data_IF_946749766916
#
_entry.id   IF_946749766916
#
_cell.length_a   1.000
_cell.length_b   1.000
_cell.length_c   1.000
_cell.angle_alpha   90.00
_cell.angle_beta   90.00
_cell.angle_gamma   90.00
#
_symmetry.space_group_name_H-M   'P 1'
#
loop_
_entity.id
_entity.type
_entity.pdbx_description
1 polymer ?
#
# COMPACT_ATOMS: atom_id res chain seq x y z
N UNK A 1 34.22 -19.89 -7.00
CA UNK A 1 34.05 -19.31 -5.86
C UNK A 1 32.49 -18.28 -5.33
N UNK A 2 31.15 -18.57 -5.66
CA UNK A 2 30.65 -17.27 -5.37
C UNK A 2 31.27 -16.21 -4.32
N UNK A 3 31.81 -15.20 -4.50
CA UNK A 3 32.05 -13.84 -3.37
C UNK A 3 31.03 -13.96 -2.93
N UNK A 4 31.20 -13.64 -1.33
CA UNK A 4 29.86 -13.22 -0.49
C UNK A 4 29.34 -11.41 -0.93
N UNK A 5 28.27 -11.13 -0.74
CA UNK A 5 27.82 -9.81 -1.31
C UNK A 5 28.66 -8.75 -1.13
N UNK A 6 28.90 -9.16 0.80
CA UNK A 6 29.96 -7.87 1.09
C UNK A 6 31.27 -7.33 0.32
N UNK A 7 31.91 -8.98 -0.26
CA UNK A 7 32.68 -8.67 -0.94
C UNK A 7 32.79 -7.86 -1.94
N UNK A 8 31.90 -7.98 -2.55
CA UNK A 8 31.09 -7.13 -3.54
C UNK A 8 30.80 -5.84 -3.75
N UNK A 9 30.14 -5.63 -2.84
CA UNK A 9 29.68 -3.88 -2.42
C UNK A 9 31.34 -3.42 -1.67
N UNK A 10 31.79 -4.20 -1.23
CA UNK A 10 33.60 -3.62 -0.95
C UNK A 10 33.90 -3.12 -1.72
N UNK A 11 34.20 -4.14 -3.27
CA UNK A 11 35.08 -3.92 -3.98
C UNK A 11 34.14 -2.51 -4.96
N UNK A 12 32.45 -2.30 -4.87
CA UNK A 12 32.09 -1.25 -5.57
C UNK A 12 32.28 -0.34 -4.71
N UNK A 13 32.47 -0.19 -3.09
CA UNK A 13 32.45 1.00 -2.29
C UNK A 13 34.34 1.45 -2.99
N UNK A 14 35.23 1.02 -2.73
CA UNK A 14 36.73 1.50 -3.58
C UNK A 14 36.82 1.73 -4.97
N UNK A 15 35.82 1.11 -5.73
CA UNK A 15 36.06 1.43 -7.44
C UNK A 15 34.80 2.81 -7.24
N UNK A 16 34.44 3.15 -6.59
CA UNK A 16 33.49 4.50 -6.68
C UNK A 16 34.47 5.69 -6.00
N UNK A 17 35.12 5.25 -5.38
CA UNK A 17 36.19 6.24 -4.08
C UNK A 17 37.23 6.72 -5.12
N UNK A 18 37.80 6.10 -6.48
CA UNK A 18 38.38 6.51 -7.27
C UNK A 18 37.71 7.46 -8.59
N UNK A 19 36.82 7.26 -8.54
CA UNK A 19 36.42 8.32 -9.54
C UNK A 19 35.88 9.84 -9.21
N UNK A 20 36.01 10.58 -9.62
CA UNK A 20 35.83 12.03 -9.71
C UNK A 20 34.52 12.99 -9.10
N UNK A 21 34.36 13.21 -7.92
CA UNK A 21 33.54 13.84 -7.58
C UNK A 21 32.75 14.81 -8.40
N UNK A 22 31.04 15.00 -8.52
CA UNK A 22 30.52 15.45 -9.21
C UNK A 22 30.62 15.05 -11.41
N UNK A 23 31.64 14.10 -11.59
CA UNK A 23 31.72 13.21 -12.87
C UNK A 23 30.51 12.79 -13.52
N UNK A 24 29.38 12.91 -14.55
CA UNK A 24 28.60 11.99 -14.91
C UNK A 24 29.73 10.49 -15.39
N UNK A 25 29.03 9.55 -15.40
CA UNK A 25 29.56 7.89 -15.50
C UNK A 25 28.42 6.98 -16.41
N UNK A 26 29.08 6.57 -17.33
CA UNK A 26 27.84 5.49 -17.94
C UNK A 26 28.39 3.90 -17.51
N UNK A 27 27.58 3.17 -16.63
CA UNK A 27 27.57 2.16 -16.05
C UNK A 27 28.59 1.01 -16.93
N UNK A 28 28.23 1.08 -17.99
CA UNK A 28 29.90 0.69 -19.06
C UNK A 28 31.21 0.68 -18.91
N UNK A 29 31.37 1.88 -18.47
CA UNK A 29 32.69 2.43 -18.02
C UNK A 29 33.25 1.96 -16.68
N UNK A 30 32.07 1.54 -15.43
CA UNK A 30 32.39 0.60 -14.32
C UNK A 30 33.06 -0.48 -14.71
N UNK A 31 32.45 -1.35 -15.72
CA UNK A 31 32.92 -2.45 -16.06
C UNK A 31 34.50 -2.11 -16.58
N UNK A 32 35.06 -1.14 -17.03
CA UNK A 32 36.67 -1.08 -17.20
C UNK A 32 37.62 -0.75 -15.93
N UNK A 33 36.91 -0.90 -14.92
CA UNK A 33 37.34 -0.65 -13.05
C UNK A 33 38.14 -1.47 -12.88
N UNK A 34 38.99 -1.87 -12.47
CA UNK A 34 39.97 -2.99 -11.98
C UNK A 34 38.72 -4.27 -10.84
N UNK A 35 38.63 -5.44 -11.07
CA UNK A 35 37.92 -5.99 -10.20
C UNK A 35 36.09 -6.34 -10.80
N UNK A 36 35.81 -5.29 -11.56
CA UNK A 36 34.43 -5.15 -11.68
C UNK A 36 33.71 -6.22 -12.93
N UNK A 37 34.95 -6.53 -13.78
CA UNK A 37 34.77 -7.23 -14.83
C UNK A 37 33.46 -8.84 -14.74
N UNK A 38 34.03 -9.17 -13.58
CA UNK A 38 33.29 -10.33 -13.29
C UNK A 38 32.12 -10.63 -12.81
N UNK A 39 31.24 -9.39 -12.32
CA UNK A 39 30.29 -9.26 -11.33
C UNK A 39 29.73 -7.87 -11.71
N UNK A 40 29.45 -7.53 -13.35
CA UNK A 40 28.94 -6.36 -13.87
C UNK A 40 27.24 -6.18 -13.35
N UNK A 41 26.61 -7.02 -13.70
CA UNK A 41 25.13 -7.23 -13.76
C UNK A 41 25.03 -7.47 -12.09
N UNK A 42 25.38 -7.98 -11.12
CA UNK A 42 25.11 -7.60 -9.89
C UNK A 42 25.69 -6.56 -9.63
N UNK A 43 26.64 -5.52 -9.97
CA UNK A 43 27.21 -4.48 -9.29
C UNK A 43 25.95 -3.42 -9.95
N UNK A 44 25.34 -3.55 -10.96
CA UNK A 44 23.81 -2.95 -11.62
C UNK A 44 22.62 -3.01 -11.00
N UNK A 45 22.87 -4.03 -10.02
CA UNK A 45 21.81 -4.28 -9.17
C UNK A 45 21.58 -4.15 -7.82
N UNK A 46 22.92 -3.62 -7.43
CA UNK A 46 23.38 -3.31 -6.04
C UNK A 46 23.38 -1.50 -6.42
N UNK A 47 23.99 -1.27 -7.10
CA UNK A 47 24.07 0.42 -7.55
C UNK A 47 22.57 0.97 -7.17
N UNK A 48 21.35 0.16 -7.83
CA UNK A 48 20.02 0.36 -8.09
C UNK A 48 19.65 0.60 -6.60
N UNK A 49 20.22 -0.59 -5.71
CA UNK A 49 19.48 -0.73 -4.71
C UNK A 49 19.85 0.11 -3.43
N UNK A 50 21.51 0.61 -3.75
CA UNK A 50 22.04 1.61 -2.92
C UNK A 50 21.02 3.20 -3.16
N UNK A 51 21.37 3.25 -4.25
CA UNK A 51 20.25 4.18 -4.52
C UNK A 51 18.57 4.38 -4.31
N UNK A 52 18.06 3.32 -4.96
CA UNK A 52 16.53 3.24 -3.86
C UNK A 52 16.72 3.65 -2.14
N UNK A 53 17.66 3.24 -1.28
CA UNK A 53 18.49 2.80 -0.16
C UNK A 53 18.20 4.26 0.39
N UNK A 54 19.05 5.04 -0.40
CA UNK A 54 19.33 6.50 -0.30
C UNK A 54 18.47 7.74 -0.30
N UNK A 55 17.66 7.21 -1.23
CA UNK A 55 16.05 7.86 -1.48
C UNK A 55 14.89 7.94 -0.70
N UNK A 56 14.53 6.62 -0.46
CA UNK A 56 13.52 5.73 0.36
C UNK A 56 13.67 5.73 1.87
N UNK A 57 15.12 5.04 2.06
CA UNK A 57 15.19 4.28 3.77
C UNK A 57 14.74 5.35 5.04
N UNK A 58 14.17 5.04 6.24
CA UNK A 58 14.90 6.29 6.75
C UNK A 58 16.51 6.04 7.36
N UNK A 59 17.02 6.88 7.59
CA UNK A 59 18.54 7.20 8.53
C UNK A 59 18.57 5.59 9.73
N UNK A 60 19.28 5.12 9.63
CA UNK A 60 20.00 4.28 10.91
C UNK A 60 21.15 4.64 11.74
N UNK A 61 21.30 4.88 12.53
CA UNK A 61 22.54 5.45 13.03
C UNK A 61 22.83 3.99 14.09
N UNK A 62 24.06 2.60 14.00
CA UNK A 62 24.36 1.96 14.72
C UNK A 62 25.31 1.99 15.33
N UNK A 63 25.11 1.85 16.98
CA UNK A 63 26.39 2.32 18.01
C UNK A 63 26.46 1.34 19.14
N UNK A 64 27.94 0.18 18.83
CA UNK A 64 27.41 -0.99 19.39
C UNK A 64 26.30 -1.83 19.32
N UNK A 65 25.66 -2.03 20.10
CA UNK A 65 24.00 -2.83 20.17
C UNK A 65 22.84 -1.88 20.29
N UNK A 66 23.17 -0.72 20.11
CA UNK A 66 22.33 0.38 20.13
C UNK A 66 22.24 1.21 18.65
N UNK A 67 20.66 1.24 18.20
CA UNK A 67 20.49 1.89 17.18
C UNK A 67 19.24 3.14 17.18
N UNK A 68 19.78 4.19 16.74
CA UNK A 68 18.42 4.89 16.22
C UNK A 68 18.19 5.47 15.01
N UNK A 69 16.96 5.39 14.73
CA UNK A 69 16.17 5.27 13.62
C UNK A 69 15.63 6.81 13.43
N UNK A 70 15.81 7.45 12.36
CA UNK A 70 15.26 8.69 11.76
C UNK A 70 14.04 8.87 10.69
N UNK A 71 12.86 8.99 10.45
CA UNK A 71 11.90 8.69 9.94
C UNK A 71 12.37 9.44 8.13
N UNK A 72 12.12 8.45 7.15
CA UNK A 72 12.37 9.12 5.56
C UNK A 72 11.28 9.77 5.27
N UNK A 73 12.10 10.68 4.59
CA UNK A 73 11.08 11.89 4.03
C UNK A 73 9.88 11.12 3.54
N UNK A 74 9.55 10.36 2.73
CA UNK A 74 8.16 9.49 2.39
C UNK A 74 7.17 9.44 3.84
N UNK A 75 8.27 9.21 5.05
CA UNK A 75 7.13 8.88 6.32
C UNK A 75 6.81 10.02 6.44
N UNK A 76 7.33 11.46 6.60
CA UNK A 76 7.25 12.55 6.44
C UNK A 76 5.89 12.89 5.88
N UNK A 77 5.35 12.61 4.70
CA UNK A 77 4.23 13.00 3.99
C UNK A 77 3.28 11.99 4.13
N UNK A 78 3.49 11.15 4.75
CA UNK A 78 1.84 10.25 5.23
C UNK A 78 1.26 11.49 5.93
N UNK A 79 -0.23 10.96 5.78
CA UNK A 79 -1.39 11.83 7.33
C UNK A 79 -1.11 11.19 8.26
N UNK A 80 -1.80 11.54 9.02
CA UNK A 80 -1.63 10.49 10.85
C UNK A 80 -2.42 9.07 11.12
N UNK A 81 -3.26 9.33 9.58
CA UNK A 81 -4.59 8.23 9.85
C UNK A 81 -3.48 6.88 8.93
N UNK A 82 -3.16 7.46 7.61
CA UNK A 82 -1.79 6.82 6.90
C UNK A 82 -0.54 6.32 7.89
N UNK A 83 -0.13 6.78 8.68
CA UNK A 83 0.61 6.40 10.06
C UNK A 83 -0.22 4.77 10.70
N UNK A 84 -1.09 5.84 11.15
CA UNK A 84 -1.80 4.74 12.00
C UNK A 84 -2.01 3.19 11.35
N UNK A 85 -2.52 3.16 10.08
CA UNK A 85 -2.68 2.35 9.59
C UNK A 85 -1.32 1.70 9.30
N UNK A 86 -0.54 2.06 8.76
CA UNK A 86 1.08 1.42 8.78
C UNK A 86 1.18 0.65 10.09
N UNK A 87 1.09 1.56 10.91
CA UNK A 87 1.82 0.94 12.32
C UNK A 87 0.59 0.08 13.06
N UNK A 88 -0.39 0.19 12.62
CA UNK A 88 -1.75 -1.59 13.10
C UNK A 88 -0.91 -2.57 11.77
N UNK A 89 -0.70 -2.17 10.69
CA UNK A 89 -0.64 -3.55 9.69
C UNK A 89 0.72 -4.33 10.28
N UNK A 90 1.59 -2.99 10.24
CA UNK A 90 3.27 -3.78 10.68
C UNK A 90 3.74 -4.33 12.21
N UNK A 91 2.18 -4.28 12.70
CA UNK A 91 2.12 -4.63 14.01
C UNK A 91 0.96 -6.01 13.72
N UNK A 92 0.66 -6.22 12.93
CA UNK A 92 0.07 -7.56 12.63
C UNK A 92 -1.36 -7.10 13.33
N UNK A 93 -2.03 -6.31 13.66
CA UNK A 93 -3.30 -6.09 13.97
C UNK A 93 -4.58 -6.09 13.19
N UNK A 94 -5.06 -7.10 12.68
CA UNK A 94 -5.71 -7.17 11.47
C UNK A 94 -7.06 -7.66 12.11
N UNK A 95 -6.88 -8.48 13.18
CA UNK A 95 -8.18 -8.74 13.82
C UNK A 95 -8.67 -8.60 15.28
N UNK A 96 -9.51 -8.51 15.90
CA UNK A 96 -9.78 -8.27 17.25
C UNK A 96 -9.02 -8.87 18.25
N UNK A 97 -8.46 -10.20 18.09
CA UNK A 97 -7.62 -11.08 18.84
C UNK A 97 -6.17 -11.01 18.53
N UNK A 98 -5.70 -9.53 17.68
CA UNK A 98 -4.58 -9.06 17.38
C UNK A 98 -4.94 -7.84 17.68
N UNK A 99 -5.77 -7.49 18.46
CA UNK A 99 -5.36 -5.86 18.41
C UNK A 99 -4.15 -5.35 19.39
N UNK A 100 -3.64 -4.30 19.34
CA UNK A 100 -2.54 -3.80 19.84
C UNK A 100 -2.77 -2.53 20.38
N UNK A 101 -2.25 -1.85 21.79
CA UNK A 101 -2.25 -0.70 22.47
C UNK A 101 -1.50 0.07 21.51
N UNK A 102 -2.39 1.23 21.35
CA UNK A 102 -1.43 2.17 20.61
C UNK A 102 -0.47 2.93 21.55
N UNK A 103 0.83 3.63 21.06
CA UNK A 103 1.27 4.24 22.10
C UNK A 103 0.71 5.56 21.91
N UNK A 104 1.27 5.97 23.41
CA UNK A 104 0.59 7.56 23.74
C UNK A 104 1.31 8.51 23.11
N UNK A 105 2.37 8.62 22.22
CA UNK A 105 3.55 9.16 21.76
C UNK A 105 3.04 9.42 20.11
N UNK A 106 2.27 8.68 19.60
CA UNK A 106 2.97 8.17 18.34
C UNK A 106 1.93 9.37 17.38
N UNK A 107 0.74 9.55 17.76
CA UNK A 107 -0.12 9.85 16.87
C UNK A 107 -1.29 11.22 17.70
N UNK A 108 -1.17 12.43 17.51
CA UNK A 108 -1.82 13.37 17.57
C UNK A 108 -3.51 13.57 16.38
N UNK A 109 -3.82 12.33 17.11
CA UNK A 109 -5.77 12.00 15.84
C UNK A 109 -6.15 11.81 17.09
N UNK A 110 -7.67 12.36 16.67
CA UNK A 110 -8.82 11.86 17.18
C UNK A 110 -9.30 10.86 16.61
N UNK A 111 -8.41 9.52 17.03
CA UNK A 111 -9.06 7.85 16.35
C UNK A 111 -9.87 7.95 16.56
N UNK A 112 -11.11 8.41 17.77
CA UNK A 112 -12.83 8.04 17.71
C UNK A 112 -13.48 8.85 16.31
N UNK A 113 -13.12 9.50 15.59
CA UNK A 113 -13.58 9.52 14.17
C UNK A 113 -13.51 8.91 13.18
N UNK A 114 -12.62 7.72 13.30
CA UNK A 114 -12.06 6.80 12.58
C UNK A 114 -12.55 5.39 13.01
N UNK A 115 -12.60 5.50 14.08
CA UNK A 115 -13.08 3.84 14.60
C UNK A 115 -14.50 3.64 14.13
N UNK A 116 -14.94 2.41 13.92
CA UNK A 116 -15.62 1.70 13.38
C UNK A 116 -16.09 1.78 11.75
N UNK A 117 -15.24 2.38 11.51
CA UNK A 117 -14.92 2.91 9.69
C UNK A 117 -13.39 2.25 8.92
N UNK A 118 -12.31 2.85 9.47
CA UNK A 118 -10.85 2.44 9.31
C UNK A 118 -10.40 1.81 10.29
N UNK A 119 -10.97 1.45 11.87
CA UNK A 119 -10.12 1.06 12.77
C UNK A 119 -11.36 0.70 13.50
N UNK A 120 -11.18 -0.87 14.25
CA UNK A 120 -12.01 -1.22 15.22
C UNK A 120 -11.31 -1.05 16.64
N UNK A 121 -12.21 -0.79 17.92
CA UNK A 121 -11.42 -0.31 18.81
C UNK A 121 -12.54 -1.61 19.53
N UNK A 122 -11.36 -2.36 20.03
CA UNK A 122 -11.68 -3.50 21.44
C UNK A 122 -12.18 -3.17 22.92
N UNK A 123 -11.18 -3.23 23.84
CA UNK A 123 -10.86 -2.53 24.89
C UNK A 123 -9.45 -1.46 25.45
N UNK A 124 -9.48 -1.42 26.73
CA UNK A 124 -7.86 -0.52 26.78
C UNK A 124 -7.29 0.23 25.36
N UNK A 125 -7.97 1.22 25.15
CA UNK A 125 -7.40 1.92 23.59
C UNK A 125 -6.52 0.59 22.46
N UNK A 126 -6.95 -0.70 22.88
CA UNK A 126 -6.52 -1.49 21.49
C UNK A 126 -7.39 -1.27 20.25
N UNK A 127 -6.44 -1.57 19.53
CA UNK A 127 -7.11 -0.96 17.90
C UNK A 127 -6.86 -1.91 17.17
N UNK A 128 -7.60 -2.56 15.82
CA UNK A 128 -7.15 -3.07 14.92
C UNK A 128 -7.85 -2.64 13.65
N UNK A 129 -7.01 -3.07 12.82
CA UNK A 129 -7.39 -2.57 11.45
C UNK A 129 -9.24 -3.12 10.65
N UNK A 130 -9.73 -2.30 10.01
CA UNK A 130 -11.51 -2.42 9.28
C UNK A 130 -10.63 -3.57 8.01
N UNK A 131 -11.92 -3.68 7.32
CA UNK A 131 -11.24 -4.22 6.39
C UNK A 131 -11.55 -2.73 5.02
N UNK A 132 -11.88 -1.84 5.63
CA UNK A 132 -11.69 -0.23 4.95
C UNK A 132 -10.29 0.09 5.12
N UNK A 133 -9.72 -0.14 6.25
CA UNK A 133 -8.58 -0.20 6.53
C UNK A 133 -7.05 -0.71 5.53
N UNK A 134 -7.71 -1.86 5.96
CA UNK A 134 -7.01 -2.98 4.81
C UNK A 134 -6.59 -2.60 3.46
N UNK A 135 -8.12 -2.22 2.96
CA UNK A 135 -7.74 -1.87 1.81
C UNK A 135 -7.06 -0.16 1.20
N UNK A 136 -7.45 0.49 2.31
CA UNK A 136 -5.81 1.86 2.03
C UNK A 136 -5.15 1.69 2.47
N UNK A 137 -4.60 0.45 2.60
CA UNK A 137 -3.11 0.14 3.09
C UNK A 137 -3.02 -0.53 1.86
N UNK A 138 -3.63 -1.42 1.23
CA UNK A 138 -3.43 -1.79 0.32
C UNK A 138 -2.96 -1.16 -1.20
N UNK A 139 -3.73 0.39 -1.08
CA UNK A 139 -3.44 1.82 -2.15
C UNK A 139 -2.40 1.81 -1.78
N UNK A 140 -2.01 2.52 -0.42
CA UNK A 140 -0.51 3.23 -0.38
C UNK A 140 0.54 2.24 -0.36
N UNK A 141 0.43 1.16 -0.36
CA UNK A 141 1.20 -0.07 -0.92
C UNK A 141 1.39 0.27 -2.17
N UNK A 142 0.47 0.18 -2.93
CA UNK A 142 0.46 0.07 -4.33
C UNK A 142 1.34 1.22 -4.69
N UNK A 143 1.15 2.26 -4.11
CA UNK A 143 1.42 3.93 -4.61
C UNK A 143 2.97 4.26 -4.24
N UNK A 144 3.53 3.72 -3.06
CA UNK A 144 4.74 3.12 -2.54
C UNK A 144 5.44 2.42 -3.38
N UNK A 145 5.30 1.26 -3.83
CA UNK A 145 5.72 0.54 -4.88
C UNK A 145 5.70 1.25 -6.26
N UNK A 146 5.00 1.54 -6.49
CA UNK A 146 4.83 2.45 -8.09
C UNK A 146 5.93 3.43 -7.87
N UNK A 147 6.29 4.45 -6.74
CA UNK A 147 7.25 5.78 -6.68
C UNK A 147 8.16 4.73 -6.32
N UNK A 148 8.74 3.82 -6.08
CA UNK A 148 9.82 3.21 -5.60
C UNK A 148 10.61 2.76 -6.90
N UNK A 149 9.67 1.72 -7.44
CA UNK A 149 9.74 1.06 -9.00
C UNK A 149 10.07 1.45 -10.02
N UNK A 150 9.61 2.45 -9.86
CA UNK A 150 9.57 3.82 -11.30
C UNK A 150 10.72 4.88 -10.92
N UNK A 151 11.33 4.50 -9.72
CA UNK A 151 11.90 5.96 -9.36
C UNK A 151 11.68 7.81 -9.36
N UNK A 152 10.54 7.80 -9.00
CA UNK A 152 9.71 8.75 -8.86
C UNK A 152 10.30 9.92 -7.84
N UNK A 153 9.80 10.85 -8.35
CA UNK A 153 10.58 12.01 -6.69
C UNK A 153 9.65 11.73 -5.23
N UNK A 154 10.24 11.91 -4.48
CA UNK A 154 9.88 11.95 -3.20
C UNK A 154 8.54 12.69 -3.15
N UNK A 155 8.51 13.75 -3.69
CA UNK A 155 7.27 14.54 -3.14
C UNK A 155 6.44 14.91 -4.66
N UNK A 156 6.48 13.09 -5.25
CA UNK A 156 5.33 13.17 -6.29
C UNK A 156 4.69 11.89 -5.30
N UNK A 157 4.80 12.08 -4.07
CA UNK A 157 3.87 11.02 -3.52
C UNK A 157 3.10 11.81 -2.12
N UNK A 158 1.78 12.09 -2.67
CA UNK A 158 0.60 12.60 -2.60
C UNK A 158 -0.41 12.05 -1.43
N UNK A 159 -0.43 12.54 -0.13
CA UNK A 159 -0.52 12.34 1.01
C UNK A 159 -2.58 11.96 0.46
N UNK A 160 -3.48 10.71 0.39
CA UNK A 160 -4.48 10.60 0.24
C UNK A 160 -5.35 11.52 0.98
N UNK A 161 -5.77 12.72 0.58
CA UNK A 161 -6.70 13.23 1.16
C UNK A 161 -8.24 13.07 0.42
N UNK A 162 -8.80 12.83 1.87
CA UNK A 162 -10.47 12.57 1.44
C UNK A 162 -10.93 11.34 0.76
N UNK A 163 -10.66 10.11 0.39
CA UNK A 163 -11.60 8.99 0.33
C UNK A 163 -12.75 8.48 1.45
N UNK A 164 -12.89 9.72 2.58
CA UNK A 164 -13.57 9.03 3.64
C UNK A 164 -14.66 10.30 3.93
N UNK A 165 -14.76 11.47 3.08
CA UNK A 165 -15.86 12.35 3.48
C UNK A 165 -17.33 11.79 2.62
N UNK A 166 -17.23 11.35 1.60
CA UNK A 166 -18.36 10.92 0.69
C UNK A 166 -18.98 9.53 1.29
N UNK A 167 -18.19 8.92 2.54
CA UNK A 167 -18.59 7.23 2.82
C UNK A 167 -18.82 7.95 4.21
N UNK A 168 -18.58 8.60 4.79
CA UNK A 168 -18.86 9.00 6.46
C UNK A 168 -20.37 9.51 5.81
N UNK A 169 -20.83 10.58 5.18
CA UNK A 169 -22.39 11.22 4.59
C UNK A 169 -22.80 10.01 4.49
N UNK A 170 -22.92 8.82 4.01
CA UNK A 170 -23.73 7.44 3.88
C UNK A 170 -24.06 7.26 4.92
N UNK A 171 -23.20 6.72 5.63
CA UNK A 171 -22.92 6.02 7.14
C UNK A 171 -24.42 6.89 8.21
N UNK A 172 -23.96 8.57 7.95
CA UNK A 172 -24.95 9.55 8.90
C UNK A 172 -26.52 8.83 8.13
N UNK A 173 -26.28 8.84 7.14
CA UNK A 173 -27.74 8.82 6.16
C UNK A 173 -28.62 7.77 6.63
N UNK A 174 -27.63 6.69 7.20
CA UNK A 174 -28.43 5.54 7.41
C UNK A 174 -28.78 5.26 8.63
N UNK A 175 -28.22 6.26 9.45
CA UNK A 175 -28.75 5.97 11.31
C UNK A 175 -29.82 7.16 11.60
N UNK A 176 -30.25 8.18 10.49
CA UNK A 176 -31.42 9.36 10.80
C UNK A 176 -32.65 8.81 9.95
N UNK A 177 -32.68 7.55 9.68
CA UNK A 177 -33.99 7.20 9.36
C UNK A 177 -35.00 5.92 9.86
N UNK A 178 -33.65 5.73 11.32
CA UNK A 178 -34.59 4.98 12.37
C UNK A 178 -35.92 5.23 13.10
N UNK A 179 -36.93 5.95 12.37
CA UNK A 179 -38.47 5.97 12.71
C UNK A 179 -39.48 5.63 11.50
N UNK A 180 -38.86 4.73 11.01
CA UNK A 180 -40.32 4.19 9.80
C UNK A 180 -40.87 3.08 10.31
N UNK A 181 -42.05 3.03 11.21
CA UNK A 181 -42.94 2.67 11.29
C UNK A 181 -43.43 1.65 10.28
N UNK A 182 -43.34 0.28 10.65
CA UNK A 182 -43.61 -0.79 9.62
C UNK A 182 -45.04 -0.87 9.72
N UNK A 183 -45.59 -0.92 8.67
CA UNK A 183 -46.95 -1.30 8.39
C UNK A 183 -46.65 -2.98 8.34
N UNK A 184 -47.85 -3.83 9.49
CA UNK A 184 -47.47 -5.03 9.36
C UNK A 184 -48.63 -5.72 8.39
N UNK A 185 -47.96 -6.02 7.06
CA UNK A 185 -48.59 -6.92 6.00
C UNK A 185 -47.44 -8.02 5.20
N UNK A 186 -47.74 -8.90 5.95
CA UNK A 186 -47.31 -10.33 5.21
C UNK A 186 -48.05 -10.52 4.00
N UNK A 187 -47.86 -9.58 2.88
CA UNK A 187 -47.52 -10.33 1.32
C UNK A 187 -47.17 -9.89 0.40
N UNK A 188 -46.26 -10.71 -0.76
CA UNK A 188 -46.00 -9.96 -1.98
C UNK A 188 -44.52 -9.61 -2.25
N UNK A 189 -43.49 -9.70 -1.39
CA UNK A 189 -41.96 -9.89 -1.84
C UNK A 189 -41.42 -11.43 -2.66
N UNK A 190 -42.62 -11.93 -3.25
CA UNK A 190 -41.98 -13.81 -3.86
C UNK A 190 -42.95 -13.38 -5.26
N UNK A 191 -43.93 -12.50 -5.42
CA UNK A 191 -44.70 -12.10 -6.67
C UNK A 191 -43.96 -11.15 -7.79
N UNK A 192 -43.09 -10.14 -6.79
CA UNK A 192 -42.01 -9.15 -7.62
C UNK A 192 -40.93 -9.93 -8.32
N UNK A 193 -39.98 -11.09 -7.42
CA UNK A 193 -38.91 -11.57 -8.26
C UNK A 193 -39.46 -12.33 -9.52
N UNK A 194 -40.49 -13.20 -9.23
CA UNK A 194 -41.19 -13.97 -10.41
C UNK A 194 -41.50 -13.42 -11.98
N UNK A 195 -41.63 -11.99 -11.75
CA UNK A 195 -42.39 -11.47 -12.79
C UNK A 195 -40.77 -10.79 -13.32
N UNK A 196 -39.95 -10.60 -13.02
CA UNK A 196 -38.65 -9.66 -13.56
C UNK A 196 -37.97 -11.22 -14.55
N UNK A 197 -38.13 -11.89 -14.05
CA UNK A 197 -37.18 -13.29 -14.77
C UNK A 197 -38.47 -13.83 -15.64
N UNK A 198 -39.46 -13.43 -15.99
CA UNK A 198 -40.28 -13.65 -17.17
C UNK A 198 -40.20 -12.98 -18.21
N UNK A 199 -39.84 -11.85 -18.13
CA UNK A 199 -39.58 -10.72 -19.30
C UNK A 199 -38.19 -10.73 -20.10
N UNK A 200 -37.31 -11.19 -19.67
CA UNK A 200 -35.75 -11.41 -20.12
C UNK A 200 -35.82 -13.07 -20.97
N UNK A 201 -36.59 -13.89 -20.81
CA UNK A 201 -36.65 -15.30 -21.46
C UNK A 201 -37.13 -15.07 -22.93
N UNK A 202 -37.87 -14.12 -23.15
CA UNK A 202 -38.85 -13.76 -24.51
C UNK A 202 -37.84 -13.20 -25.40
N UNK A 203 -36.90 -12.32 -25.26
CA UNK A 203 -36.77 -11.77 -25.99
C UNK A 203 -34.94 -12.59 -27.15
N UNK A 204 -34.78 -13.33 -27.08
CA UNK A 204 -33.63 -13.93 -27.03
C UNK A 204 -33.49 -15.39 -28.29
N UNK A 205 -35.19 -15.42 -28.65
CA UNK A 205 -35.66 -16.65 -29.49
C UNK A 205 -35.75 -16.23 -31.07
N UNK A 206 -35.38 -15.37 -31.86
CA UNK A 206 -35.21 -15.28 -33.22
C UNK A 206 -33.64 -14.66 -34.00
N UNK A 207 -32.99 -15.88 -34.32
CA UNK A 207 -31.97 -15.73 -35.69
C UNK A 207 -30.95 -16.75 -35.73
N UNK A 208 -31.29 -17.97 -35.67
CA UNK A 208 -30.48 -19.35 -36.16
C UNK A 208 -30.76 -18.85 -37.77
N UNK A 209 -29.75 -19.69 -38.59
CA UNK A 209 -29.97 -20.17 -39.94
C UNK A 209 -29.08 -19.10 -40.84
N UNK A 210 -27.41 -19.41 -41.33
CA UNK A 210 -27.08 -19.27 -42.81
C UNK A 210 -25.80 -20.25 -42.74
N UNK A 211 -25.93 -21.94 -43.02
CA UNK A 211 -24.98 -22.73 -43.00
C UNK A 211 -24.93 -22.89 -44.83
N UNK A 212 -23.83 -22.73 -45.12
CA UNK A 212 -23.11 -23.26 -46.41
C UNK A 212 -21.37 -23.06 -46.04
N UNK A 213 -20.62 -24.17 -46.06
CA UNK A 213 -20.77 -25.46 -46.50
C UNK A 213 -19.83 -25.99 -47.75
N UNK A 214 -18.47 -26.36 -47.47
CA UNK A 214 -17.69 -26.84 -48.54
C UNK A 214 -16.99 -26.40 -49.63
N UNK A 215 -15.93 -26.50 -49.47
CA UNK A 215 -15.02 -26.71 -50.31
C UNK A 215 -13.27 -25.29 -49.98
#
# INVERSE_FOLDING_TARGET
>A
MNRDPLSIILSLIYSLNVLQDDKEYNINELKSLPKMDRHWITIKKYLKIIQIIQKFSPEIKLEDSKFEIKNSKIYERFNEKEKLILYLFNNEALREDQAIKLPDSLFNINIQEYSGYLFHKVEENKYYLSKAGMDLYKSINRDLTDLIYNNKDVNDFLPKEELIEEKSFLLKSSEDSADFEIPSSKESEMERISKFRLENILESDTTSEEIQSYN
#
